data_IF_357368838654
#
_entry.id   IF_357368838654
#
_cell.length_a   1.000
_cell.length_b   1.000
_cell.length_c   1.000
_cell.angle_alpha   90.00
_cell.angle_beta   90.00
_cell.angle_gamma   90.00
#
_symmetry.space_group_name_H-M   'P 1'
#
loop_
_entity.id
_entity.type
_entity.pdbx_description
1 polymer ?
#
# COMPACT_ATOMS: atom_id res chain seq x y z
N UNK A 1 10.00 9.49 7.89
CA UNK A 1 10.15 8.37 7.49
C UNK A 1 8.65 7.65 7.28
N UNK A 2 9.04 6.32 6.67
CA UNK A 2 7.70 5.41 6.57
C UNK A 2 7.87 4.00 6.98
N UNK A 3 7.39 3.44 7.99
CA UNK A 3 7.11 2.11 9.38
C UNK A 3 6.25 1.37 8.65
N UNK A 4 6.58 0.30 8.25
CA UNK A 4 5.48 -0.70 7.89
C UNK A 4 5.44 -1.50 9.29
N UNK A 5 4.25 -2.06 9.83
CA UNK A 5 4.65 -2.46 10.86
C UNK A 5 3.18 -3.56 10.77
N UNK A 6 3.30 -4.30 12.24
CA UNK A 6 1.64 -5.38 12.26
C UNK A 6 0.29 -4.61 12.61
N UNK A 7 0.48 -3.31 13.04
CA UNK A 7 -0.76 -2.57 13.39
C UNK A 7 -0.63 -1.20 12.72
N UNK A 8 -0.30 -1.47 11.11
CA UNK A 8 -0.71 -0.17 10.44
C UNK A 8 0.93 0.65 9.80
N UNK A 9 0.44 1.61 9.16
CA UNK A 9 1.35 2.42 8.04
C UNK A 9 1.62 3.54 9.20
N UNK A 10 3.06 3.80 9.33
CA UNK A 10 3.44 4.41 10.19
C UNK A 10 4.33 5.72 9.67
N UNK A 11 3.86 6.86 9.68
CA UNK A 11 4.54 7.94 9.22
C UNK A 11 5.03 9.00 10.50
N UNK A 12 6.41 8.95 10.59
CA UNK A 12 7.44 9.74 11.20
C UNK A 12 7.54 11.15 10.67
N UNK A 13 7.35 12.46 10.80
CA UNK A 13 8.14 13.59 10.54
C UNK A 13 8.84 14.38 11.21
N UNK A 14 9.50 13.62 11.83
CA UNK A 14 10.80 14.21 12.71
C UNK A 14 10.29 14.91 14.33
N UNK A 15 9.41 14.80 14.18
CA UNK A 15 8.81 14.90 15.80
C UNK A 15 7.85 14.13 16.42
N UNK A 16 6.37 14.08 15.56
CA UNK A 16 5.50 12.96 15.83
C UNK A 16 5.01 11.91 14.68
N UNK A 17 4.54 10.64 15.26
CA UNK A 17 4.07 9.72 14.42
C UNK A 17 2.78 9.73 14.38
N UNK A 18 2.48 9.98 13.11
CA UNK A 18 1.06 9.63 12.82
C UNK A 18 0.96 7.88 12.20
N UNK A 19 -0.21 7.21 12.24
CA UNK A 19 -0.65 5.88 12.63
C UNK A 19 -2.11 5.85 11.47
N UNK A 20 -1.63 5.05 9.91
CA UNK A 20 -2.80 4.91 9.53
C UNK A 20 -3.32 3.44 9.40
N UNK A 21 -4.20 3.49 9.73
CA UNK A 21 -5.12 2.00 9.96
C UNK A 21 -6.26 1.75 9.19
N UNK A 22 -6.70 0.44 9.05
CA UNK A 22 -8.13 0.21 8.04
C UNK A 22 -9.03 1.10 9.19
N UNK A 23 -10.16 1.34 8.21
CA UNK A 23 -11.18 1.68 8.36
C UNK A 23 -12.49 1.40 7.38
N UNK A 24 -13.67 0.90 8.55
CA UNK A 24 -14.17 0.11 7.50
C UNK A 24 -15.28 0.95 6.89
N UNK A 25 -15.43 2.05 7.57
CA UNK A 25 -16.70 3.24 7.10
C UNK A 25 -15.64 3.83 6.02
N UNK A 26 -14.58 4.11 5.73
CA UNK A 26 -14.08 4.95 4.82
C UNK A 26 -13.23 3.89 4.05
N UNK A 27 -13.97 4.10 2.41
CA UNK A 27 -13.26 3.40 1.38
C UNK A 27 -11.54 3.77 1.16
N UNK A 28 -11.49 5.05 1.79
CA UNK A 28 -10.47 5.71 1.26
C UNK A 28 -8.91 5.16 2.35
N UNK A 29 -9.55 4.22 3.47
CA UNK A 29 -8.58 3.76 4.18
C UNK A 29 -7.20 2.81 3.57
N UNK A 30 -6.55 2.41 4.70
CA UNK A 30 -5.74 1.49 4.12
C UNK A 30 -6.35 0.27 4.36
N UNK A 31 -6.32 -1.23 3.52
CA UNK A 31 -7.06 -2.32 3.54
C UNK A 31 -6.84 -3.01 4.82
N UNK A 32 -5.52 -3.01 5.10
CA UNK A 32 -5.01 -3.87 6.28
C UNK A 32 -4.28 -3.29 7.24
N UNK A 33 -4.06 -3.68 8.58
CA UNK A 33 -2.86 -3.08 9.25
C UNK A 33 -1.57 -4.41 8.74
N UNK A 34 -1.72 -4.92 8.75
CA UNK A 34 -0.42 -5.95 8.28
C UNK A 34 0.60 -5.61 7.10
N UNK A 35 1.49 -4.87 7.23
CA UNK A 35 2.13 -3.91 6.15
C UNK A 35 3.18 -4.88 5.52
N UNK A 36 3.29 -5.41 4.35
CA UNK A 36 4.30 -6.35 4.49
C UNK A 36 5.67 -5.62 3.67
N UNK A 37 5.28 -4.30 2.90
CA UNK A 37 6.13 -4.12 2.05
C UNK A 37 5.99 -2.57 1.61
N UNK A 38 6.61 -1.20 2.12
CA UNK A 38 6.47 -0.29 1.16
C UNK A 38 7.58 0.46 0.08
N UNK A 39 7.14 0.79 -0.91
CA UNK A 39 8.00 0.92 -2.05
C UNK A 39 7.70 2.56 -2.27
N UNK A 40 8.31 3.54 -2.45
CA UNK A 40 7.83 4.67 -3.79
C UNK A 40 7.94 4.61 -4.83
N UNK A 41 6.99 5.27 -5.54
CA UNK A 41 6.97 5.71 -7.41
C UNK A 41 7.56 6.70 -7.76
N UNK A 42 7.95 6.59 -8.66
CA UNK A 42 8.93 8.10 -9.45
C UNK A 42 8.22 9.85 -8.98
N UNK A 43 6.37 9.61 -8.68
CA UNK A 43 6.14 10.82 -8.27
C UNK A 43 6.39 11.12 -6.56
N UNK A 44 6.70 10.33 -6.27
CA UNK A 44 7.38 10.31 -4.48
C UNK A 44 6.13 9.51 -3.42
N UNK A 45 4.73 9.07 -4.32
CA UNK A 45 3.56 8.09 -3.67
C UNK A 45 3.77 7.09 -3.29
N UNK A 46 3.60 6.42 -2.56
CA UNK A 46 3.68 4.88 -1.99
C UNK A 46 3.18 3.69 -2.33
N UNK A 47 3.32 2.92 -2.58
CA UNK A 47 3.12 1.78 -2.62
C UNK A 47 2.75 0.46 -1.99
N UNK A 48 2.30 0.43 -1.16
CA UNK A 48 1.94 -0.71 0.34
C UNK A 48 1.33 -2.07 -0.33
N UNK A 49 2.26 -3.09 0.02
CA UNK A 49 1.78 -4.75 0.07
C UNK A 49 0.96 -4.66 1.40
N UNK A 50 -0.06 -5.42 1.73
CA UNK A 50 -0.19 -5.81 3.01
C UNK A 50 -0.83 -7.35 2.98
N UNK A 51 -0.64 -7.92 4.13
CA UNK A 51 -0.71 -9.40 3.95
C UNK A 51 -1.80 -9.66 4.37
N UNK A 52 -2.68 -10.53 3.19
CA UNK A 52 -4.47 -10.58 3.10
C UNK A 52 -5.24 -9.27 2.53
N UNK A 53 -4.91 -8.23 2.57
CA UNK A 53 -5.14 -7.25 2.00
C UNK A 53 -5.27 -6.74 0.90
N UNK A 54 -4.32 -7.18 -0.03
CA UNK A 54 -3.69 -6.76 -1.32
C UNK A 54 -2.65 -5.75 -1.51
N UNK A 55 -3.05 -4.92 -2.79
CA UNK A 55 -1.54 -3.79 -2.74
C UNK A 55 -2.95 -2.17 -2.47
N UNK A 56 -2.54 -1.14 -1.68
CA UNK A 56 -2.59 -0.08 -1.58
C UNK A 56 -1.53 0.77 -2.32
N UNK A 57 -2.04 1.71 -2.94
CA UNK A 57 -1.92 2.87 -3.53
C UNK A 57 -1.74 3.91 -2.30
N UNK A 58 -1.08 5.21 -1.98
CA UNK A 58 -0.88 6.14 -0.95
C UNK A 58 -0.86 6.96 -1.78
N UNK A 59 -1.72 8.00 -1.95
CA UNK A 59 -1.18 9.26 -2.84
C UNK A 59 -1.08 10.53 -1.54
N UNK A 60 0.23 10.77 -1.61
CA UNK A 60 0.57 11.86 -0.69
C UNK A 60 0.06 13.22 -0.61
N UNK A 61 -0.50 13.82 -1.50
CA UNK A 61 -0.66 14.95 -1.94
C UNK A 61 -2.20 14.95 -1.45
N UNK A 62 -2.73 13.91 -1.13
CA UNK A 62 -4.46 13.95 -0.68
C UNK A 62 -4.78 13.27 0.53
N UNK A 63 -3.16 12.45 1.09
CA UNK A 63 -3.40 11.56 1.70
C UNK A 63 -4.41 10.30 2.11
N UNK A 64 -4.89 9.56 0.82
CA UNK A 64 -5.88 9.14 1.18
C UNK A 64 -5.38 7.33 0.29
N UNK A 65 -5.79 6.41 0.53
CA UNK A 65 -5.71 5.17 0.15
C UNK A 65 -6.56 4.88 -0.90
N UNK A 66 -5.75 3.81 -2.12
CA UNK A 66 -6.74 3.27 -3.64
C UNK A 66 -5.81 1.80 -2.90
N UNK A 67 -7.05 0.90 -2.79
CA UNK A 67 -7.03 -0.51 -2.56
C UNK A 67 -7.21 -1.06 -3.52
N UNK A 68 -6.03 -1.99 -4.17
CA UNK A 68 -6.41 -2.98 -5.33
C UNK A 68 -6.10 -4.67 -5.15
N UNK A 69 -7.28 -5.10 -5.33
CA UNK A 69 -7.73 -6.54 -4.81
C UNK A 69 -7.55 -7.64 -5.74
N UNK A 70 -6.66 -8.61 -5.34
CA UNK A 70 -6.98 -9.89 -6.90
C UNK A 70 -8.65 -9.84 -7.07
N UNK A 71 -9.06 -9.54 -7.86
CA UNK A 71 -10.45 -9.99 -8.24
C UNK A 71 -10.61 -11.56 -9.20
N UNK A 72 -10.72 -12.59 -8.91
CA UNK A 72 -10.64 -13.60 -10.09
C UNK A 72 -11.42 -13.50 -11.62
N UNK A 73 -12.87 -12.96 -11.21
CA UNK A 73 -12.97 -12.45 -12.39
C UNK A 73 -13.22 -11.40 -13.49
N UNK A 74 -11.76 -10.50 -12.77
CA UNK A 74 -11.26 -9.49 -13.71
C UNK A 74 -10.02 -10.09 -14.19
N UNK A 75 -9.70 -10.22 -15.22
CA UNK A 75 -8.32 -10.09 -15.99
C UNK A 75 -7.26 -9.28 -16.12
N UNK A 76 -7.92 -8.25 -15.18
CA UNK A 76 -7.06 -6.94 -15.27
C UNK A 76 -6.42 -6.73 -13.38
N UNK A 77 -7.03 -7.09 -12.93
CA UNK A 77 -6.52 -7.16 -11.54
C UNK A 77 -5.37 -7.90 -11.16
N UNK A 78 -4.86 -7.38 -9.90
CA UNK A 78 -4.06 -7.78 -9.53
C UNK A 78 -3.79 -9.68 -9.13
N UNK A 79 -2.86 -10.21 -9.70
CA UNK A 79 -3.36 -11.50 -10.20
C UNK A 79 -3.03 -12.79 -8.82
N UNK A 80 -2.62 -11.89 -7.37
CA UNK A 80 -3.01 -12.47 -5.86
C UNK A 80 -2.55 -11.24 -5.18
N UNK A 81 -3.81 -11.97 -4.41
CA UNK A 81 -3.66 -11.16 -3.13
C UNK A 81 -2.36 -11.21 -1.79
N UNK A 82 -1.93 -12.35 -2.27
CA UNK A 82 -0.71 -12.17 -1.53
C UNK A 82 1.03 -11.73 -2.02
N UNK A 83 1.10 -10.57 -1.71
CA UNK A 83 2.26 -10.15 -2.72
C UNK A 83 3.76 -9.86 -1.93
N UNK A 84 4.17 -11.47 -1.93
CA UNK A 84 5.37 -11.17 -1.98
C UNK A 84 6.24 -10.74 -1.90
N UNK A 85 6.09 -10.62 -3.30
CA UNK A 85 7.44 -9.19 -4.41
C UNK A 85 6.96 -8.22 -4.82
N UNK A 86 6.69 -6.87 -4.25
CA UNK A 86 7.05 -6.23 -5.24
C UNK A 86 8.72 -5.56 -6.05
N UNK A 87 8.64 -5.61 -6.98
CA UNK A 87 10.18 -5.35 -7.71
C UNK A 87 9.85 -4.50 -8.39
N UNK A 88 10.66 -2.79 -8.17
CA UNK A 88 11.14 -1.83 -9.00
C UNK A 88 11.78 -2.57 -10.15
N UNK A 89 11.71 -2.44 -11.91
CA UNK A 89 12.49 -3.04 -12.54
C UNK A 89 13.17 -1.25 -12.51
N UNK A 90 14.72 -1.91 -13.28
CA UNK A 90 15.62 -0.31 -13.81
C UNK A 90 14.70 0.40 -14.73
N UNK A 91 13.29 -0.38 -15.48
CA UNK A 91 12.96 0.23 -16.76
C UNK A 91 11.85 1.10 -15.56
N UNK A 92 11.50 1.56 -14.64
CA UNK A 92 10.47 2.25 -13.73
C UNK A 92 8.88 1.44 -14.39
N UNK A 93 8.99 0.11 -14.49
CA UNK A 93 7.67 -0.81 -14.58
C UNK A 93 7.89 -1.65 -13.17
N UNK A 94 6.05 -1.30 -12.48
CA UNK A 94 6.25 -1.99 -11.89
C UNK A 94 5.40 -3.64 -12.07
N UNK A 95 6.25 -4.49 -11.87
CA UNK A 95 5.78 -6.12 -12.17
C UNK A 95 5.58 -6.48 -10.62
N UNK A 96 4.24 -7.00 -10.58
CA UNK A 96 3.59 -7.30 -9.42
C UNK A 96 2.97 -9.04 -9.89
#
# INVERSE_FOLDING_TARGET
MWFGTHDGLNKYDGYNFRIFKPDSKNPKSISSNLIWKIIDDSKGNLWIATTGGGLNYFDKQTEEFKSFKSDPNNPDSIKSDHIRVLFRDSSHRLCW
#
